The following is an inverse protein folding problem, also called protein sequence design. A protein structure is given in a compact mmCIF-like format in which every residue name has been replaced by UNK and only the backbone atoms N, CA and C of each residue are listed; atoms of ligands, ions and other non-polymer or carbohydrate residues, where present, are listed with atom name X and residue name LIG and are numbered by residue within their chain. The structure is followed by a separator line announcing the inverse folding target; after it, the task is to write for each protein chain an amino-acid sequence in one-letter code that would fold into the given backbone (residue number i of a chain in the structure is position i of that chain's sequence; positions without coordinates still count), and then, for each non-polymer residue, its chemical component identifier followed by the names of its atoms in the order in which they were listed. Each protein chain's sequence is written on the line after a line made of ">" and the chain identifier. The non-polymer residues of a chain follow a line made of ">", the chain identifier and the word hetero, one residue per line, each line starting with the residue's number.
data_IF_176134615851
#
_entry.id   IF_176134615851
#
_cell.length_a   1.000
_cell.length_b   1.000
_cell.length_c   1.000
_cell.angle_alpha   90.00
_cell.angle_beta   90.00
_cell.angle_gamma   90.00
#
_symmetry.space_group_name_H-M   'P 1'
#
loop_
_entity.id
_entity.type
_entity.pdbx_description
1 polymer ?
#
# COMPACT_ATOMS: atom_id res chain seq x y z
N UNK A 1 15.08 2.67 -18.47
CA UNK A 1 13.49 3.13 -18.41
C UNK A 1 12.93 4.03 -17.32
N UNK A 2 12.74 5.24 -17.38
CA UNK A 2 12.27 5.83 -16.40
C UNK A 2 10.72 5.72 -15.42
N UNK A 3 10.94 6.09 -14.54
CA UNK A 3 9.78 5.82 -13.81
C UNK A 3 8.37 6.74 -14.26
N UNK A 4 7.47 5.95 -14.34
CA UNK A 4 6.01 6.69 -14.23
C UNK A 4 5.47 6.97 -13.23
N UNK A 5 5.00 8.30 -13.47
CA UNK A 5 4.69 8.67 -11.54
C UNK A 5 3.36 9.49 -11.83
N UNK A 6 2.79 8.81 -13.20
CA UNK A 6 1.03 9.50 -13.42
C UNK A 6 0.53 8.23 -12.97
N UNK A 7 -0.58 7.60 -12.55
CA UNK A 7 -1.23 6.47 -12.47
C UNK A 7 -2.10 5.94 -14.03
N UNK A 8 -0.99 4.92 -14.18
CA UNK A 8 -1.45 3.88 -15.14
C UNK A 8 -1.57 2.57 -14.95
N UNK A 9 -2.82 2.70 -13.74
CA UNK A 9 -3.38 2.10 -13.94
C UNK A 9 -5.18 2.49 -14.23
N UNK A 10 -5.37 1.51 -15.56
CA UNK A 10 -6.53 1.88 -16.29
C UNK A 10 -7.77 2.48 -15.61
N UNK A 11 -7.97 1.33 -14.20
CA UNK A 11 -8.78 1.37 -13.33
C UNK A 11 -8.57 1.35 -11.97
N UNK A 12 -7.87 2.55 -11.50
CA UNK A 12 -7.67 2.92 -9.79
C UNK A 12 -8.82 2.34 -9.26
N UNK A 13 -10.32 2.95 -9.31
CA UNK A 13 -11.66 2.27 -8.75
C UNK A 13 -11.82 0.92 -8.52
N UNK A 14 -11.18 0.07 -9.63
CA UNK A 14 -11.69 -1.41 -9.57
C UNK A 14 -11.12 -2.02 -8.61
N UNK A 15 -9.21 -1.93 -8.50
CA UNK A 15 -8.26 -2.03 -8.09
C UNK A 15 -8.64 -2.28 -6.37
N UNK A 16 -8.90 -0.80 -6.10
CA UNK A 16 -9.39 0.01 -4.86
C UNK A 16 -10.65 -1.10 -4.54
N UNK A 17 -11.76 -1.55 -5.14
CA UNK A 17 -12.85 -2.16 -4.63
C UNK A 17 -12.58 -3.81 -4.46
N UNK A 18 -11.19 -4.34 -5.63
CA UNK A 18 -10.39 -5.48 -5.56
C UNK A 18 -9.92 -5.45 -3.33
N UNK A 19 -9.43 -4.57 -3.78
CA UNK A 19 -8.76 -4.52 -2.42
C UNK A 19 -9.36 -4.70 -1.26
N UNK A 20 -10.51 -3.55 -1.12
CA UNK A 20 -11.45 -3.55 0.18
C UNK A 20 -11.87 -4.88 0.51
N UNK A 21 -12.92 -5.60 -0.83
CA UNK A 21 -13.01 -6.70 -0.85
C UNK A 21 -12.11 -8.04 -0.21
N UNK A 22 -11.18 -7.39 -0.63
CA UNK A 22 -9.94 -9.09 -0.28
C UNK A 22 -9.82 -8.92 1.23
N UNK A 23 -9.97 -7.50 1.78
CA UNK A 23 -9.68 -7.29 3.63
C UNK A 23 -11.15 -7.81 4.39
N UNK A 24 -11.85 -7.63 3.24
CA UNK A 24 -13.49 -8.05 3.80
C UNK A 24 -13.70 -9.58 5.06
N UNK A 25 -14.02 -9.18 5.91
CA UNK A 25 -14.26 -9.91 7.09
C UNK A 25 -12.58 -10.64 7.48
N UNK A 26 -11.80 -9.81 7.20
CA UNK A 26 -10.29 -9.98 7.64
C UNK A 26 -10.31 -8.82 9.10
N UNK A 27 -9.71 -9.73 10.41
CA UNK A 27 -9.31 -8.56 11.44
C UNK A 27 -8.31 -7.77 10.94
N UNK A 28 -7.71 -7.03 11.83
CA UNK A 28 -7.10 -5.34 11.55
C UNK A 28 -5.76 -6.51 11.54
N UNK A 29 -5.11 -7.10 12.01
CA UNK A 29 -3.54 -7.63 11.92
C UNK A 29 -3.86 -8.71 10.80
N UNK A 30 -4.65 -8.89 10.16
CA UNK A 30 -4.75 -10.03 9.05
C UNK A 30 -4.90 -8.97 7.72
N UNK A 31 -5.48 -7.95 7.97
CA UNK A 31 -6.00 -7.08 6.81
C UNK A 31 -4.24 -5.93 6.93
N UNK A 32 -3.31 -5.72 7.67
CA UNK A 32 -2.37 -5.23 7.60
C UNK A 32 -1.22 -6.20 6.96
N UNK A 33 -1.46 -7.88 7.27
CA UNK A 33 -0.37 -9.04 6.71
C UNK A 33 -0.72 -9.24 4.75
N UNK A 34 -2.37 -8.58 4.88
CA UNK A 34 -2.34 -9.11 3.60
C UNK A 34 -2.21 -8.14 2.82
N UNK A 35 -1.87 -6.35 3.14
CA UNK A 35 -1.08 -5.26 2.32
C UNK A 35 0.20 -5.80 2.45
N UNK A 36 0.97 -6.19 3.70
CA UNK A 36 2.26 -6.64 3.52
C UNK A 36 2.97 -7.85 2.61
N UNK A 37 1.97 -8.86 2.48
CA UNK A 37 2.11 -9.94 1.59
C UNK A 37 2.19 -9.33 0.12
N UNK A 38 1.13 -8.29 0.17
CA UNK A 38 0.85 -8.01 -1.12
C UNK A 38 2.06 -6.90 -2.26
N UNK A 39 2.34 -6.38 -1.05
CA UNK A 39 3.70 -5.54 -1.35
C UNK A 39 4.61 -6.36 -1.75
N UNK A 40 5.31 -7.16 -0.97
CA UNK A 40 5.75 -8.24 -1.19
C UNK A 40 5.86 -9.08 -2.74
N UNK A 41 4.57 -9.38 -3.15
CA UNK A 41 4.52 -10.06 -4.27
C UNK A 41 4.79 -9.29 -5.12
N UNK A 42 4.49 -8.19 -5.13
CA UNK A 42 4.47 -7.26 -6.39
C UNK A 42 5.53 -7.01 -6.33
N UNK A 43 7.01 -7.00 -5.37
CA UNK A 43 7.96 -6.87 -5.59
C UNK A 43 9.05 -7.46 -6.29
N UNK A 44 8.26 -8.90 -5.71
CA UNK A 44 8.78 -9.95 -6.53
C UNK A 44 8.38 -10.57 -8.00
N UNK A 45 7.39 -9.86 -8.56
CA UNK A 45 7.07 -9.66 -9.79
C UNK A 45 7.78 -8.94 -11.01
N UNK A 46 8.29 -7.12 -9.93
CA UNK A 46 9.34 -6.58 -10.46
C UNK A 46 10.75 -6.83 -10.82
N UNK A 47 10.94 -7.80 -9.66
CA UNK A 47 12.05 -8.80 -9.88
C UNK A 47 13.76 -8.22 -9.65
N UNK A 48 13.76 -6.12 -9.65
CA UNK A 48 14.88 -5.75 -9.70
C UNK A 48 15.00 -4.58 -8.70
N UNK A 49 16.15 -4.82 -8.18
CA UNK A 49 16.75 -4.48 -6.78
C UNK A 49 16.64 -2.69 -6.49
N UNK A 50 16.87 -2.21 -8.14
CA UNK A 50 17.26 -0.76 -8.11
C UNK A 50 15.78 -0.08 -8.50
N UNK A 51 15.15 -0.83 -9.35
CA UNK A 51 13.66 -0.12 -9.00
C UNK A 51 13.07 -0.32 -8.05
N UNK A 52 13.02 -0.60 -7.08
CA UNK A 52 12.16 -1.28 -5.59
C UNK A 52 12.95 -0.08 -4.82
N UNK A 53 14.03 0.28 -4.89
CA UNK A 53 14.91 1.12 -3.84
C UNK A 53 14.26 2.78 -4.59
N UNK A 54 14.68 3.09 -5.52
CA UNK A 54 13.80 4.36 -6.23
C UNK A 54 11.81 4.09 -5.82
N UNK A 55 11.40 3.25 -6.12
CA UNK A 55 10.14 3.38 -5.59
C UNK A 55 9.74 3.84 -3.87
N UNK A 56 10.68 3.06 -3.21
CA UNK A 56 10.96 3.24 -1.64
C UNK A 56 10.83 4.63 -1.31
N UNK A 57 11.90 4.89 -1.72
CA UNK A 57 12.48 6.83 -1.61
C UNK A 57 11.24 7.55 -1.92
N UNK A 58 10.83 7.10 -2.96
CA UNK A 58 9.86 8.04 -3.62
C UNK A 58 8.03 8.12 -2.66
N UNK A 59 8.27 6.69 -2.58
CA UNK A 59 6.68 7.03 -2.04
C UNK A 59 7.01 7.86 -0.48
N UNK A 60 8.10 7.57 0.35
CA UNK A 60 8.56 8.30 1.36
C UNK A 60 8.52 9.29 1.56
N UNK A 61 9.69 9.97 0.40
CA UNK A 61 9.23 11.64 -0.11
C UNK A 61 7.95 12.13 -0.19
N UNK A 62 6.77 11.33 -0.80
CA UNK A 62 5.74 11.94 -0.93
C UNK A 62 4.80 11.79 0.12
N UNK A 63 4.73 10.55 1.10
CA UNK A 63 4.10 10.63 2.45
C UNK A 63 4.48 11.87 3.42
N UNK A 64 5.90 11.92 3.27
CA UNK A 64 6.36 13.33 4.04
C UNK A 64 5.77 14.59 3.67
N UNK A 65 5.71 14.90 2.56
CA UNK A 65 5.35 16.03 2.15
C UNK A 65 3.81 16.10 2.05
N UNK A 66 3.23 14.96 2.00
CA UNK A 66 1.37 14.92 2.25
C UNK A 66 1.42 15.03 3.74
N UNK A 67 2.02 14.56 4.48
CA UNK A 67 1.90 14.89 6.44
C UNK A 67 1.47 16.03 7.02
N UNK A 68 1.12 17.48 6.34
CA UNK A 68 0.60 17.98 6.66
C UNK A 68 -0.77 18.62 7.02
N UNK A 69 -1.64 17.25 7.39
CA UNK A 69 -2.97 17.39 8.14
C UNK A 69 -3.06 15.64 8.79
N UNK A 70 -3.36 15.89 9.96
CA UNK A 70 -3.82 14.81 11.35
C UNK A 70 -4.88 13.90 10.43
N UNK A 71 -4.59 12.48 11.06
CA UNK A 71 -5.40 11.86 12.23
C UNK A 71 -5.49 10.77 12.66
N UNK A 72 -5.66 10.65 13.92
CA UNK A 72 -4.97 9.46 14.64
C UNK A 72 -6.04 7.97 13.81
N UNK A 73 -5.76 6.80 13.63
CA UNK A 73 -6.80 5.65 14.48
C UNK A 73 -6.18 5.07 15.48
N UNK A 74 -6.35 5.06 16.91
CA UNK A 74 -6.29 4.23 18.07
C UNK A 74 -7.14 3.00 17.83
N UNK A 75 -6.82 2.10 17.69
CA UNK A 75 -7.88 1.05 17.43
C UNK A 75 -7.44 -0.08 18.98
N UNK A 76 -7.76 0.29 20.09
CA UNK A 76 -7.15 -0.24 21.39
C UNK A 76 -8.84 -1.20 21.07
N UNK A 77 -8.65 -2.69 20.66
CA UNK A 77 -9.77 -3.57 20.66
C UNK A 77 -9.54 -5.11 21.59
N UNK A 78 -9.75 -4.25 22.96
CA UNK A 78 -10.07 -5.50 24.07
C UNK A 78 -11.30 -6.53 23.86
N UNK A 79 -11.28 -7.69 23.35
CA UNK A 79 -11.99 -8.30 23.58
C UNK A 79 -11.22 -9.87 23.43
N UNK A 80 -11.90 -10.55 25.10
CA UNK A 80 -12.02 -12.00 25.31
C UNK A 80 -10.63 -13.02 25.05
#
# INVERSE_FOLDING_TARGET
>A
MPLIRTPNIPDPDGFYEALIAAQRGLSDAQADLLLAKLVLILANQVGDRALLDEALALARANTLASSSSSSSSSSSSSSS
#
